data_IF_776685580109
#
_entry.id   IF_776685580109
#
_cell.length_a   1.000
_cell.length_b   1.000
_cell.length_c   1.000
_cell.angle_alpha   90.00
_cell.angle_beta   90.00
_cell.angle_gamma   90.00
#
_symmetry.space_group_name_H-M   'P 1'
#
loop_
_entity.id
_entity.type
_entity.pdbx_description
1 polymer ?
#
# COMPACT_ATOMS: atom_id res chain seq x y z
N UNK A 1 -5.80 6.09 -10.19
CA UNK A 1 -4.78 6.49 -8.79
C UNK A 1 -5.19 4.74 -7.89
N UNK A 2 -4.04 4.15 -8.45
CA UNK A 2 -3.85 2.75 -7.41
C UNK A 2 -3.34 2.54 -6.64
N UNK A 3 -3.88 1.46 -5.24
CA UNK A 3 -3.05 1.21 -4.44
C UNK A 3 -2.19 -0.25 -4.83
N UNK A 4 -0.98 -0.27 -4.66
CA UNK A 4 -0.39 -2.09 -4.43
C UNK A 4 0.65 -2.16 -3.58
N UNK A 5 0.30 -1.64 -2.57
CA UNK A 5 0.81 -2.36 -1.55
C UNK A 5 0.08 -1.32 -0.10
N UNK A 6 0.12 -2.23 1.12
CA UNK A 6 -0.47 -1.85 1.98
C UNK A 6 0.22 -0.88 2.97
N UNK A 7 1.86 -0.75 2.53
CA UNK A 7 2.99 -0.33 3.67
C UNK A 7 2.68 1.23 3.14
N UNK A 8 2.25 1.87 1.60
CA UNK A 8 1.89 3.47 0.78
C UNK A 8 1.19 3.94 2.52
N UNK A 9 0.64 3.31 3.44
CA UNK A 9 0.45 3.43 4.95
C UNK A 9 0.67 4.30 5.37
N UNK A 10 1.73 3.68 5.67
CA UNK A 10 3.20 3.99 6.47
C UNK A 10 3.87 5.15 5.82
N UNK A 11 4.02 5.28 4.73
CA UNK A 11 4.83 6.59 4.33
C UNK A 11 3.55 7.78 4.21
N UNK A 12 2.21 7.83 3.97
CA UNK A 12 1.34 8.52 4.54
C UNK A 12 1.54 8.77 6.35
N UNK A 13 1.79 7.91 6.95
CA UNK A 13 2.26 8.08 8.53
C UNK A 13 3.95 8.69 8.75
N UNK A 14 4.86 8.26 8.19
CA UNK A 14 5.88 9.26 8.16
C UNK A 14 6.02 10.55 7.92
N UNK A 15 5.14 10.62 6.87
CA UNK A 15 5.03 12.20 6.09
C UNK A 15 3.88 13.24 6.72
N UNK A 16 3.55 12.74 7.68
CA UNK A 16 2.02 13.51 8.81
C UNK A 16 2.92 14.13 9.67
N UNK A 17 4.39 13.97 9.72
CA UNK A 17 5.23 14.86 10.67
C UNK A 17 6.11 16.23 9.59
N UNK A 18 5.57 16.34 8.15
CA UNK A 18 6.00 17.28 7.24
C UNK A 18 6.51 16.52 6.06
N UNK A 19 6.93 17.14 4.92
CA UNK A 19 7.52 16.90 3.68
C UNK A 19 8.86 16.41 4.08
N UNK A 20 9.41 15.23 3.27
CA UNK A 20 10.90 14.35 3.60
C UNK A 20 10.69 14.38 1.93
N UNK A 21 12.59 14.07 1.60
CA UNK A 21 13.27 13.21 0.76
C UNK A 21 12.86 11.74 0.64
N UNK A 22 12.60 11.47 -0.63
CA UNK A 22 12.54 10.23 -1.06
C UNK A 22 13.54 9.04 -0.09
N UNK A 23 14.83 9.32 0.11
CA UNK A 23 15.93 8.86 0.47
C UNK A 23 15.41 8.92 2.25
N UNK A 24 14.84 9.41 2.64
CA UNK A 24 13.88 9.71 4.37
C UNK A 24 13.65 8.69 4.43
N UNK A 25 12.65 8.87 3.65
CA UNK A 25 11.13 8.10 3.35
C UNK A 25 11.74 6.48 3.74
N UNK A 26 12.31 6.29 2.65
CA UNK A 26 12.98 5.26 2.60
C UNK A 26 14.00 4.33 3.78
N UNK A 27 14.66 5.20 4.21
CA UNK A 27 15.40 4.87 5.76
C UNK A 27 14.52 4.79 6.95
N UNK A 28 13.06 5.42 7.22
CA UNK A 28 12.03 5.38 7.76
C UNK A 28 11.89 3.87 7.62
N UNK A 29 11.00 3.73 6.46
CA UNK A 29 10.26 2.20 6.02
C UNK A 29 11.67 1.44 6.04
N UNK A 30 12.79 1.54 6.12
CA UNK A 30 13.73 0.51 6.42
C UNK A 30 13.96 -0.43 8.16
N UNK A 31 13.64 0.50 8.60
CA UNK A 31 13.42 0.78 9.91
C UNK A 31 12.37 -0.24 10.35
N UNK A 32 10.86 -0.35 9.89
CA UNK A 32 10.21 -0.86 9.89
C UNK A 32 9.93 -2.23 9.33
N UNK A 33 10.74 -2.04 8.09
CA UNK A 33 10.63 -3.46 6.79
C UNK A 33 12.20 -3.75 6.66
N UNK A 34 12.73 -4.26 7.62
CA UNK A 34 14.68 -4.23 7.31
C UNK A 34 14.76 -5.49 5.92
N UNK A 35 13.94 -5.61 5.17
CA UNK A 35 14.00 -6.30 3.57
C UNK A 35 13.74 -5.71 2.52
N UNK A 36 12.92 -4.28 3.00
CA UNK A 36 13.06 -3.39 2.02
C UNK A 36 14.22 -2.59 1.70
N UNK A 37 14.99 -2.38 0.59
CA UNK A 37 15.48 -1.50 0.22
C UNK A 37 15.39 -0.09 0.02
N UNK A 38 16.27 0.90 1.40
CA UNK A 38 15.55 2.21 1.08
C UNK A 38 15.38 3.14 -0.07
N UNK A 39 16.60 3.20 -1.40
CA UNK A 39 16.39 3.64 -2.33
C UNK A 39 16.62 2.72 -3.91
N UNK A 40 15.58 1.66 -3.48
CA UNK A 40 14.94 0.91 -4.29
C UNK A 40 14.09 1.46 -5.11
N UNK A 41 14.05 0.45 -6.53
CA UNK A 41 12.73 0.83 -7.48
C UNK A 41 11.53 0.58 -6.53
N UNK A 42 11.24 -0.53 -5.64
CA UNK A 42 9.73 -0.41 -5.24
C UNK A 42 9.60 0.96 -4.05
N UNK A 43 10.57 1.75 -3.40
CA UNK A 43 10.06 2.79 -2.71
C UNK A 43 9.66 3.35 -3.62
N UNK A 44 10.61 4.03 -4.74
CA UNK A 44 10.41 5.11 -5.70
C UNK A 44 9.34 4.96 -6.50
N UNK A 45 8.79 3.85 -6.98
CA UNK A 45 7.59 3.76 -7.74
C UNK A 45 6.74 2.87 -7.14
N UNK A 46 6.37 2.21 -6.28
CA UNK A 46 5.09 1.79 -6.00
C UNK A 46 4.75 2.40 -4.56
N UNK A 47 5.88 3.03 -3.74
CA UNK A 47 5.38 3.71 -2.75
C UNK A 47 5.18 5.26 -2.73
N UNK A 48 6.19 5.49 -3.28
CA UNK A 48 5.89 6.92 -3.58
C UNK A 48 5.05 7.28 -4.67
N UNK A 49 5.21 6.88 -6.11
CA UNK A 49 5.06 7.59 -7.25
C UNK A 49 3.29 7.33 -7.68
N UNK A 50 3.54 5.99 -7.44
CA UNK A 50 2.04 5.27 -7.60
C UNK A 50 1.15 5.55 -6.53
N UNK A 51 2.04 5.78 -5.30
CA UNK A 51 1.12 5.88 -3.83
C UNK A 51 0.34 7.14 -4.29
N UNK A 52 -1.13 6.71 -3.79
CA UNK A 52 -2.27 7.92 -3.39
C UNK A 52 -2.46 8.70 -2.59
N UNK A 53 -1.94 8.27 -0.99
CA UNK A 53 -1.77 8.74 -0.06
C UNK A 53 -0.75 10.17 -0.30
N UNK A 54 0.25 10.40 -1.34
CA UNK A 54 1.67 11.08 -1.42
C UNK A 54 1.46 11.98 -2.37
N UNK A 55 2.62 13.15 -2.61
CA UNK A 55 2.55 14.00 -4.10
C UNK A 55 3.55 14.21 -3.90
N UNK A 56 4.38 14.03 -4.83
CA UNK A 56 5.75 14.85 -5.51
C UNK A 56 5.77 16.41 -5.53
N UNK A 57 6.32 17.01 -4.74
CA UNK A 57 5.82 18.79 -4.24
C UNK A 57 7.20 19.21 -5.29
N UNK A 58 7.93 18.45 -5.72
CA UNK A 58 9.27 18.64 -7.10
C UNK A 58 10.72 18.53 -5.48
N UNK A 59 11.42 18.48 -6.55
CA UNK A 59 13.03 18.55 -5.73
C UNK A 59 13.29 17.07 -4.96
N UNK A 60 13.04 15.86 -5.38
CA UNK A 60 12.57 14.90 -4.36
C UNK A 60 12.05 14.97 -3.20
N UNK A 61 11.31 15.67 -3.03
CA UNK A 61 10.33 16.39 -2.14
C UNK A 61 9.32 15.84 -1.92
N UNK A 62 8.92 14.68 -1.12
CA UNK A 62 7.43 14.07 -1.31
C UNK A 62 6.41 14.88 0.23
N UNK A 63 4.80 14.83 -0.03
CA UNK A 63 4.02 15.39 1.14
C UNK A 63 3.03 14.64 0.93
N UNK A 64 1.90 14.67 1.76
CA UNK A 64 0.91 13.90 1.84
C UNK A 64 -0.47 14.35 0.92
N UNK A 65 -1.17 13.91 0.20
CA UNK A 65 -2.18 13.95 -0.75
C UNK A 65 -3.45 14.14 0.02
N UNK A 66 -4.28 15.05 -0.11
CA UNK A 66 -5.96 15.05 0.42
C UNK A 66 -6.13 13.72 0.58
N UNK A 67 -6.19 12.41 0.40
CA UNK A 67 -6.40 11.09 0.81
C UNK A 67 -5.35 10.73 1.97
N UNK A 68 -4.26 11.29 1.89
CA UNK A 68 -2.96 10.70 2.75
C UNK A 68 -3.25 11.65 4.20
N UNK A 69 -3.63 12.85 4.30
CA UNK A 69 -4.27 13.85 5.11
C UNK A 69 -5.64 13.19 5.98
N UNK A 70 -6.68 12.43 4.86
CA UNK A 70 -7.83 12.21 5.38
C UNK A 70 -7.01 10.74 6.34
N UNK A 71 -6.48 9.82 5.86
CA UNK A 71 -5.63 8.32 6.33
C UNK A 71 -5.40 8.78 7.81
N UNK A 72 -4.27 9.83 7.86
CA UNK A 72 -3.52 9.80 8.83
C UNK A 72 -4.46 10.31 10.09
N UNK A 73 -5.59 10.64 9.82
CA UNK A 73 -6.63 11.16 10.67
C UNK A 73 -6.91 9.81 11.45
N UNK A 74 -6.89 9.10 10.66
CA UNK A 74 -7.95 7.30 11.25
C UNK A 74 -6.97 6.83 12.09
N UNK A 75 -7.68 6.17 13.30
CA UNK A 75 -6.61 5.55 14.25
C UNK A 75 -5.65 4.77 13.94
N UNK A 76 -4.22 4.38 14.51
CA UNK A 76 -3.67 3.83 13.90
C UNK A 76 -2.46 4.13 14.15
N UNK A 77 -1.02 3.36 13.89
CA UNK A 77 0.18 3.89 14.17
C UNK A 77 1.57 3.55 13.22
N UNK A 78 2.11 3.80 12.82
CA UNK A 78 3.25 3.80 12.18
C UNK A 78 3.83 1.84 12.20
N UNK A 79 4.23 1.18 11.32
CA UNK A 79 4.79 0.12 11.48
C UNK A 79 3.62 -1.37 12.73
N UNK A 80 2.81 -0.39 13.04
CA UNK A 80 1.29 -1.06 13.82
C UNK A 80 0.66 -2.20 12.91
N UNK A 81 -0.02 -3.33 13.40
CA UNK A 81 -0.96 -3.72 12.48
C UNK A 81 -2.16 -2.68 11.89
N UNK A 82 -2.64 -2.78 10.91
CA UNK A 82 -3.94 -2.24 10.11
C UNK A 82 -5.36 -2.14 10.77
N UNK A 83 -5.65 -1.20 11.58
CA UNK A 83 -6.41 -0.57 12.37
C UNK A 83 -7.99 -1.50 10.98
N UNK A 84 -9.17 -1.50 11.67
CA UNK A 84 -10.70 -1.75 10.60
C UNK A 84 -10.77 -0.62 9.57
N UNK A 85 -10.95 0.62 10.30
CA UNK A 85 -10.43 1.62 9.86
C UNK A 85 -9.79 1.82 8.47
N UNK A 86 -8.50 1.34 8.85
CA UNK A 86 -7.75 1.86 8.06
C UNK A 86 -7.76 0.91 6.95
N UNK A 87 -8.03 -0.68 6.66
CA UNK A 87 -8.18 -1.56 6.23
C UNK A 87 -9.35 -1.15 5.22
N UNK A 88 -10.97 -0.60 5.51
CA UNK A 88 -11.91 0.18 5.06
C UNK A 88 -11.65 1.36 4.17
N UNK A 89 -10.88 1.84 5.00
CA UNK A 89 -10.11 3.30 4.02
C UNK A 89 -9.22 2.92 3.06
N UNK A 90 -8.16 1.94 3.07
CA UNK A 90 -7.58 1.32 1.68
C UNK A 90 -8.32 0.38 0.78
N UNK A 91 -9.36 -0.39 1.50
CA UNK A 91 -9.98 -1.14 0.81
C UNK A 91 -11.01 0.20 -0.65
N UNK A 92 -11.50 0.96 0.18
CA UNK A 92 -12.09 1.82 -0.40
C UNK A 92 -11.40 2.90 -1.74
N UNK A 93 -9.99 2.61 -1.79
CA UNK A 93 -9.11 3.11 -2.55
C UNK A 93 -8.70 2.34 -3.42
N UNK A 94 -8.57 1.14 -3.23
CA UNK A 94 -8.59 0.28 -4.79
C UNK A 94 -9.88 0.25 -5.52
N UNK A 95 -11.19 0.60 -5.10
CA UNK A 95 -12.13 1.21 -5.75
C UNK A 95 -12.47 2.00 -6.19
N UNK A 96 -11.26 3.19 -6.09
CA UNK A 96 -11.18 4.68 -6.92
C UNK A 96 -10.76 4.34 -8.82
N UNK A 97 -9.43 3.38 -8.98
CA UNK A 97 -9.24 3.18 -10.07
C UNK A 97 -10.38 2.26 -10.97
N UNK A 98 -10.90 2.38 -12.09
CA UNK A 98 -12.09 1.61 -12.85
C UNK A 98 -10.82 0.83 -12.94
N UNK A 99 -10.11 0.18 -13.43
CA UNK A 99 -9.29 -0.91 -13.58
C UNK A 99 -9.07 -2.14 -12.51
N UNK A 100 -8.37 -1.16 -11.47
CA UNK A 100 -8.21 -1.86 -10.31
C UNK A 100 -9.37 -2.65 -9.76
N UNK A 101 -10.62 -2.07 -9.69
CA UNK A 101 -11.72 -2.41 -9.14
C UNK A 101 -12.13 -3.53 -10.02
N UNK A 102 -12.33 -3.31 -11.53
CA UNK A 102 -12.73 -4.72 -11.83
C UNK A 102 -12.20 -5.56 -11.81
N UNK A 103 -9.95 -5.76 -11.39
CA UNK A 103 -9.55 -6.96 -10.39
C UNK A 103 -10.23 -7.06 -9.40
N UNK A 104 -10.63 -6.46 -8.55
CA UNK A 104 -11.43 -6.76 -6.97
C UNK A 104 -12.12 -7.16 -7.19
N UNK A 105 -13.65 -6.58 -7.61
CA UNK A 105 -14.25 -7.77 -8.09
C UNK A 105 -14.52 -8.99 -8.10
N UNK A 106 -13.36 -9.17 -9.51
CA UNK A 106 -12.95 -10.81 -9.64
C UNK A 106 -12.62 -11.82 -8.90
N UNK A 107 -11.21 -11.16 -8.19
CA UNK A 107 -10.93 -11.80 -7.08
C UNK A 107 -11.70 -11.96 -6.15
N UNK A 108 -12.31 -11.34 -5.64
CA UNK A 108 -13.54 -11.39 -3.92
C UNK A 108 -14.66 -12.43 -4.70
N UNK A 109 -15.11 -12.03 -5.76
CA UNK A 109 -16.47 -13.01 -6.46
C UNK A 109 -15.25 -14.75 -7.25
N UNK A 110 -14.84 -14.79 -7.01
CA UNK A 110 -13.97 -16.12 -8.02
C UNK A 110 -12.65 -16.75 -7.68
N UNK A 111 -12.01 -15.46 -7.11
CA UNK A 111 -10.49 -15.98 -6.95
C UNK A 111 -9.30 -15.95 -7.67
N UNK A 112 -10.16 -15.39 -9.40
CA UNK A 112 -9.13 -14.78 -10.46
C UNK A 112 -9.47 -13.89 -10.79
N UNK A 113 -8.60 -13.49 -11.87
CA UNK A 113 -9.09 -12.27 -12.30
C UNK A 113 -8.76 -12.56 -14.29
N UNK A 114 -9.58 -11.81 -15.06
CA UNK A 114 -9.49 -11.95 -16.46
C UNK A 114 -8.70 -10.94 -16.97
N UNK A 115 -8.00 -9.96 -15.91
CA UNK A 115 -7.35 -9.00 -16.37
C UNK A 115 -5.76 -9.41 -17.12
N UNK A 116 -5.50 -8.48 -18.22
CA UNK A 116 -4.15 -9.26 -19.20
C UNK A 116 -2.78 -9.09 -18.14
N UNK A 117 -3.51 -7.73 -17.64
CA UNK A 117 -1.85 -7.63 -16.54
C UNK A 117 -1.62 -8.17 -15.09
N UNK A 118 -1.08 -8.89 -15.63
CA UNK A 118 -0.72 -9.87 -14.62
C UNK A 118 -0.17 -9.27 -13.03
N UNK A 119 0.76 -8.28 -13.43
CA UNK A 119 1.20 -7.42 -12.36
C UNK A 119 0.09 -6.80 -11.26
N UNK A 120 -0.80 -6.26 -11.91
CA UNK A 120 -1.69 -5.72 -11.31
C UNK A 120 -2.60 -6.46 -10.75
N UNK A 121 -3.08 -7.68 -11.12
CA UNK A 121 -3.76 -8.67 -10.47
C UNK A 121 -2.80 -8.92 -9.31
N UNK A 122 -1.53 -9.44 -9.69
CA UNK A 122 -0.78 -9.94 -8.32
C UNK A 122 -0.87 -8.65 -7.03
N UNK A 123 -0.56 -7.67 -7.71
CA UNK A 123 -0.58 -6.70 -6.50
C UNK A 123 -1.60 -6.44 -5.62
N UNK A 124 -2.97 -6.31 -6.71
CA UNK A 124 -4.01 -6.12 -5.95
C UNK A 124 -4.71 -7.38 -5.18
N UNK A 125 -4.70 -8.72 -5.42
CA UNK A 125 -4.71 -9.45 -4.89
C UNK A 125 -3.57 -9.96 -3.43
N UNK A 126 -2.44 -9.16 -3.50
CA UNK A 126 -1.26 -9.23 -2.30
C UNK A 126 -2.13 -8.10 -1.48
N UNK A 127 -2.62 -6.96 -2.25
CA UNK A 127 -3.28 -5.56 -0.91
C UNK A 127 -4.36 -6.52 -0.35
N UNK A 128 -5.54 -7.15 -0.82
CA UNK A 128 -6.81 -7.45 -0.39
C UNK A 128 -6.57 -9.07 0.06
N UNK A 129 -5.02 -9.68 0.43
CA UNK A 129 -5.35 -10.51 1.13
C UNK A 129 -4.40 -9.94 2.55
N UNK A 130 -3.69 -9.11 2.87
CA UNK A 130 -3.22 -8.23 3.62
C UNK A 130 -4.22 -7.38 4.18
N UNK A 131 -5.52 -6.77 3.84
CA UNK A 131 -6.81 -6.51 4.28
C UNK A 131 -7.69 -7.36 4.66
N UNK A 132 -7.70 -8.71 4.81
CA UNK A 132 -8.52 -10.18 4.63
C UNK A 132 -9.64 -9.61 4.58
N UNK A 133 -9.59 -9.80 2.76
CA UNK A 133 -10.52 -9.39 1.87
C UNK A 133 -10.98 -10.28 1.11
N UNK A 134 -9.73 -11.50 0.90
CA UNK A 134 -9.79 -12.26 -0.03
C UNK A 134 -10.80 -13.51 0.85
N UNK A 135 -11.71 -14.59 0.61
CA UNK A 135 -11.81 -15.81 1.57
C UNK A 135 -11.50 -16.24 1.26
N UNK A 136 -10.39 -17.26 1.60
CA UNK A 136 -9.17 -18.11 2.44
C UNK A 136 -8.48 -18.15 3.33
N UNK A 137 -8.61 -19.22 4.25
CA UNK A 137 -8.17 -19.48 5.67
C UNK A 137 -6.93 -18.39 6.07
N UNK A 138 -6.84 -18.04 7.27
CA UNK A 138 -5.44 -17.76 7.48
C UNK A 138 -4.19 -18.84 6.92
N UNK A 139 -3.08 -18.01 6.42
CA UNK A 139 -1.64 -18.61 6.06
C UNK A 139 -1.07 -18.97 7.21
N UNK A 140 -1.45 -20.24 7.92
CA UNK A 140 -0.91 -20.81 9.16
C UNK A 140 0.40 -21.54 7.97
N UNK A 141 1.08 -21.72 8.63
CA UNK A 141 2.73 -22.13 7.93
C UNK A 141 2.74 -21.89 6.58
N UNK A 142 4.29 -20.72 6.63
CA UNK A 142 5.44 -20.97 5.68
C UNK A 142 6.25 -20.87 6.49
N UNK A 143 6.43 -22.10 7.77
CA UNK A 143 8.08 -23.06 7.81
C UNK A 143 8.89 -21.84 6.87
N UNK A 144 9.92 -21.63 7.33
CA UNK A 144 11.54 -22.37 6.41
C UNK A 144 11.13 -23.03 5.10
N UNK A 145 12.24 -22.16 4.22
CA UNK A 145 13.78 -22.10 4.18
C UNK A 145 13.63 -21.82 2.40
N UNK A 146 15.01 -21.61 2.48
CA UNK A 146 16.27 -21.76 3.14
C UNK A 146 17.18 -20.13 3.73
#
# INVERSE_FOLDING_TARGET
MALYDVRCRDVARILASGPRSRRDVGTELNKLYPNLRPRGSWVRHVLLRENPLVVDLGGDNWGLSPLGQALVKLPGELGKPLTEEEKAFLAGLLLLDKRQRKVVAELIATGKSAEKDTWIVRQTARVLAQLNLLGGAPAEGTETQP
#
